data_IF_743509416351
#
_entry.id   IF_743509416351
#
_cell.length_a   1.000
_cell.length_b   1.000
_cell.length_c   1.000
_cell.angle_alpha   90.00
_cell.angle_beta   90.00
_cell.angle_gamma   90.00
#
_symmetry.space_group_name_H-M   'P 1'
#
loop_
_entity.id
_entity.type
_entity.pdbx_description
1 polymer ?
#
# COMPACT_ATOMS: atom_id res chain seq x y z
N UNK A 1 -30.21 2.89 -32.24
CA UNK A 1 -30.09 2.26 -30.96
C UNK A 1 -28.96 2.28 -30.59
N UNK A 2 -27.99 2.20 -29.57
CA UNK A 2 -26.75 2.44 -29.34
C UNK A 2 -26.68 0.55 -28.65
N UNK A 3 -26.15 -0.20 -29.10
CA UNK A 3 -26.16 -1.48 -29.03
C UNK A 3 -24.81 -1.39 -27.11
N UNK A 4 -25.50 -2.62 -26.41
CA UNK A 4 -24.63 -2.52 -24.86
C UNK A 4 -23.55 -3.10 -25.36
N UNK A 5 -22.54 -3.13 -24.07
CA UNK A 5 -21.38 -3.61 -24.22
C UNK A 5 -21.37 -5.47 -24.29
N UNK A 6 -22.47 -6.14 -23.21
CA UNK A 6 -22.85 -7.11 -23.30
C UNK A 6 -23.58 -7.89 -24.76
N UNK A 7 -24.00 -6.89 -25.30
CA UNK A 7 -25.11 -7.66 -26.78
C UNK A 7 -23.85 -7.63 -27.89
N UNK A 8 -22.50 -6.58 -27.85
CA UNK A 8 -21.07 -7.11 -28.41
C UNK A 8 -20.23 -7.93 -27.96
N UNK A 9 -20.22 -7.69 -27.21
CA UNK A 9 -19.69 -9.36 -26.45
C UNK A 9 -20.52 -10.60 -27.40
N UNK A 10 -21.73 -10.28 -27.04
CA UNK A 10 -22.15 -11.96 -27.22
C UNK A 10 -22.48 -12.11 -29.06
N UNK A 11 -22.46 -11.06 -29.43
CA UNK A 11 -22.43 -11.08 -31.21
C UNK A 11 -20.80 -11.60 -31.42
N UNK A 12 -19.74 -11.35 -30.82
CA UNK A 12 -18.19 -11.63 -30.48
C UNK A 12 -18.44 -13.15 -30.65
N UNK A 13 -18.77 -13.62 -29.47
CA UNK A 13 -18.85 -15.06 -28.90
C UNK A 13 -19.84 -15.85 -29.87
N UNK A 14 -20.49 -15.49 -30.31
CA UNK A 14 -20.99 -16.24 -31.89
C UNK A 14 -20.04 -16.27 -33.05
N UNK A 15 -19.67 -15.34 -33.19
CA UNK A 15 -19.14 -15.12 -34.15
C UNK A 15 -19.45 -14.71 -35.18
N UNK A 16 -20.39 -13.55 -35.48
CA UNK A 16 -21.16 -13.10 -36.14
C UNK A 16 -20.65 -11.29 -35.89
N UNK A 17 -20.89 -10.44 -37.06
CA UNK A 17 -20.79 -8.89 -37.21
C UNK A 17 -22.44 -8.25 -36.85
N UNK A 18 -23.33 -8.97 -37.19
CA UNK A 18 -24.88 -8.41 -37.15
C UNK A 18 -25.86 -9.30 -36.48
N UNK A 19 -26.46 -9.07 -35.78
CA UNK A 19 -28.23 -10.10 -34.87
C UNK A 19 -28.75 -10.18 -36.32
N UNK A 20 -28.91 -10.08 -37.80
CA UNK A 20 -29.44 -10.70 -38.77
C UNK A 20 -28.55 -11.82 -38.81
N UNK A 21 -27.65 -11.49 -38.58
CA UNK A 21 -26.82 -13.65 -38.74
C UNK A 21 -27.09 -14.34 -37.51
N UNK A 22 -27.90 -14.23 -36.32
CA UNK A 22 -28.15 -14.90 -35.58
C UNK A 22 -28.72 -15.91 -36.02
N UNK A 23 -29.21 -16.99 -35.23
CA UNK A 23 -30.60 -18.06 -36.08
C UNK A 23 -31.55 -16.96 -34.83
N UNK A 24 -32.71 -17.35 -35.23
CA UNK A 24 -33.92 -17.17 -34.27
C UNK A 24 -34.18 -17.14 -32.73
N UNK A 25 -33.83 -18.07 -32.33
CA UNK A 25 -33.52 -18.07 -30.80
C UNK A 25 -32.47 -17.33 -30.02
N UNK A 26 -31.36 -17.27 -30.96
CA UNK A 26 -30.35 -16.63 -30.58
C UNK A 26 -30.61 -15.30 -30.49
N UNK A 27 -31.35 -14.66 -31.69
CA UNK A 27 -31.66 -13.00 -31.36
C UNK A 27 -32.93 -12.94 -30.22
N UNK A 28 -33.62 -13.98 -29.50
CA UNK A 28 -33.89 -13.77 -28.52
C UNK A 28 -33.60 -13.21 -27.01
N UNK A 29 -31.87 -14.14 -27.19
CA UNK A 29 -31.47 -14.04 -26.14
C UNK A 29 -30.92 -12.78 -26.03
N UNK A 30 -30.33 -12.29 -27.49
CA UNK A 30 -29.66 -10.63 -27.47
C UNK A 30 -30.45 -9.64 -26.95
N UNK A 31 -31.83 -9.58 -27.75
CA UNK A 31 -32.81 -8.45 -27.13
C UNK A 31 -32.89 -8.98 -25.60
N UNK A 32 -33.18 -10.20 -24.84
CA UNK A 32 -32.84 -9.93 -23.27
C UNK A 32 -31.77 -9.28 -22.61
N UNK A 33 -30.50 -9.12 -23.31
CA UNK A 33 -29.14 -8.63 -22.46
C UNK A 33 -29.27 -7.10 -22.86
N UNK A 34 -30.56 -6.51 -23.84
CA UNK A 34 -31.04 -4.86 -23.80
C UNK A 34 -31.48 -4.69 -22.63
N UNK A 35 -32.36 -5.55 -21.89
CA UNK A 35 -32.75 -5.50 -20.42
C UNK A 35 -32.06 -4.99 -19.33
N UNK A 36 -30.94 -5.70 -19.44
CA UNK A 36 -29.49 -5.30 -18.44
C UNK A 36 -28.86 -4.34 -18.55
N UNK A 37 -29.03 -3.08 -18.00
CA UNK A 37 -28.63 -1.68 -18.15
C UNK A 37 -27.14 -2.49 -17.50
N UNK A 38 -26.09 -1.89 -18.49
CA UNK A 38 -24.76 -1.73 -18.49
C UNK A 38 -24.31 -0.97 -16.80
N UNK A 39 -24.17 -1.94 -16.16
CA UNK A 39 -23.86 -1.36 -14.67
C UNK A 39 -22.44 -0.63 -15.29
N UNK A 40 -22.36 0.77 -15.03
CA UNK A 40 -21.25 1.48 -15.78
C UNK A 40 -20.27 0.50 -15.45
N UNK A 41 -19.44 -0.08 -16.14
CA UNK A 41 -17.78 -0.37 -16.21
C UNK A 41 -17.13 0.54 -15.27
N UNK A 42 -16.30 0.17 -14.46
CA UNK A 42 -16.16 1.30 -13.74
C UNK A 42 -14.69 1.90 -14.63
N UNK A 43 -14.13 2.84 -14.91
CA UNK A 43 -13.13 3.16 -16.47
C UNK A 43 -11.72 3.00 -15.86
N UNK A 44 -11.65 2.06 -15.96
CA UNK A 44 -10.41 1.43 -15.72
C UNK A 44 -9.68 2.61 -16.85
N UNK A 45 -8.66 3.07 -16.29
CA UNK A 45 -7.17 3.31 -17.04
C UNK A 45 -7.25 4.29 -17.18
N UNK A 46 -7.09 5.99 -16.04
CA UNK A 46 -6.37 6.73 -15.95
C UNK A 46 -5.45 6.46 -15.00
N UNK A 47 -3.82 6.68 -15.04
CA UNK A 47 -3.40 6.28 -13.64
C UNK A 47 -4.00 7.81 -12.52
N UNK A 48 -4.68 7.28 -11.42
CA UNK A 48 -4.76 8.29 -10.69
C UNK A 48 -3.93 8.59 -10.26
N UNK A 49 -3.66 9.81 -10.19
CA UNK A 49 -2.24 10.27 -9.70
C UNK A 49 -2.08 10.16 -7.77
N UNK A 50 -0.98 9.42 -7.31
CA UNK A 50 -0.64 9.19 -6.08
C UNK A 50 -1.13 10.52 -5.18
N UNK A 51 -1.72 10.33 -3.69
CA UNK A 51 -1.63 11.48 -2.75
C UNK A 51 -0.53 12.41 -2.96
N UNK A 52 0.94 11.69 -3.10
CA UNK A 52 2.14 12.37 -3.42
C UNK A 52 2.56 13.40 -4.47
N UNK A 53 1.89 12.57 -5.53
CA UNK A 53 1.90 13.31 -6.77
C UNK A 53 0.61 14.47 -7.02
N UNK A 54 -0.01 14.82 -6.30
CA UNK A 54 -1.26 15.64 -6.17
C UNK A 54 -0.35 16.73 -5.34
N UNK A 55 0.12 16.19 -4.08
CA UNK A 55 0.69 17.05 -3.00
C UNK A 55 2.27 18.36 -3.79
N UNK A 56 3.19 17.06 -4.96
CA UNK A 56 3.94 18.00 -5.19
C UNK A 56 3.75 18.99 -6.50
N UNK A 57 2.21 18.25 -7.59
CA UNK A 57 1.77 19.67 -8.56
C UNK A 57 1.30 20.75 -7.32
N UNK A 58 0.68 20.44 -6.86
CA UNK A 58 0.59 21.80 -5.36
C UNK A 58 -0.01 23.36 -6.30
N UNK A 59 -0.91 22.90 -6.76
CA UNK A 59 -1.98 23.98 -7.79
C UNK A 59 -1.19 24.44 -9.11
N UNK A 60 -0.06 23.37 -9.74
CA UNK A 60 0.70 23.81 -11.24
C UNK A 60 -0.04 22.43 -11.87
N UNK A 61 0.35 22.67 -13.27
CA UNK A 61 0.14 21.85 -14.55
C UNK A 61 1.72 20.67 -14.33
N UNK A 62 1.57 19.69 -14.77
CA UNK A 62 2.87 18.83 -15.00
C UNK A 62 3.31 19.41 -15.98
N UNK A 63 3.01 19.99 -16.94
CA UNK A 63 3.45 20.43 -18.39
C UNK A 63 4.29 22.01 -17.77
N UNK A 64 4.21 22.67 -16.86
CA UNK A 64 4.83 23.66 -16.06
C UNK A 64 6.27 23.39 -15.56
N UNK A 65 6.18 22.01 -15.67
CA UNK A 65 7.77 21.46 -14.54
C UNK A 65 8.99 21.80 -15.80
N UNK A 66 9.38 22.00 -14.48
CA UNK A 66 10.65 21.76 -15.26
C UNK A 66 11.21 20.32 -15.66
N UNK A 67 12.65 19.83 -16.06
CA UNK A 67 12.78 18.70 -16.33
C UNK A 67 13.10 18.19 -15.25
N UNK A 68 13.93 18.70 -14.70
CA UNK A 68 14.37 18.06 -13.20
C UNK A 68 12.91 17.61 -12.17
N UNK A 69 12.02 18.39 -12.49
CA UNK A 69 10.84 18.45 -11.01
C UNK A 69 9.90 17.28 -12.04
N UNK A 70 9.97 16.94 -13.93
CA UNK A 70 9.04 16.17 -13.81
C UNK A 70 9.86 14.57 -13.31
N UNK A 71 11.41 15.00 -13.80
CA UNK A 71 11.72 13.31 -13.29
C UNK A 71 11.30 12.89 -12.33
N UNK A 72 11.53 13.76 -11.06
CA UNK A 72 10.79 13.52 -9.53
C UNK A 72 9.39 13.31 -9.38
N UNK A 73 8.66 13.98 -10.26
CA UNK A 73 6.95 13.48 -10.23
C UNK A 73 6.91 11.93 -11.13
N UNK A 74 7.81 11.90 -11.95
CA UNK A 74 7.39 10.38 -12.11
C UNK A 74 8.06 9.42 -11.13
N UNK A 75 9.00 9.53 -10.50
CA UNK A 75 10.00 8.68 -9.78
C UNK A 75 8.75 8.22 -8.48
N UNK A 76 8.14 9.45 -8.27
CA UNK A 76 7.06 9.10 -6.99
C UNK A 76 5.75 8.28 -7.60
N UNK A 77 5.56 8.31 -8.92
CA UNK A 77 4.45 7.25 -9.52
C UNK A 77 4.90 6.13 -9.54
N UNK A 78 5.87 5.93 -10.25
CA UNK A 78 6.60 4.51 -10.41
C UNK A 78 6.95 3.44 -8.68
N UNK A 79 5.96 2.79 -8.79
CA UNK A 79 6.25 1.21 -7.85
C UNK A 79 7.66 1.10 -7.56
N UNK A 80 8.48 1.66 -6.55
CA UNK A 80 9.67 1.63 -6.49
C UNK A 80 10.50 -0.20 -7.24
N UNK A 81 10.90 0.41 -8.15
CA UNK A 81 12.00 -0.75 -8.59
C UNK A 81 12.81 -1.22 -7.63
N UNK A 82 12.28 -2.55 -7.05
CA UNK A 82 13.16 -2.90 -6.14
C UNK A 82 14.43 -2.63 -6.70
N UNK A 83 15.57 -1.52 -5.61
CA UNK A 83 17.06 -1.68 -5.97
C UNK A 83 17.30 -2.96 -5.06
N UNK A 84 17.44 -3.42 -6.45
CA UNK A 84 18.90 -4.99 -6.14
C UNK A 84 20.20 -4.42 -5.56
N UNK A 85 20.04 -3.72 -4.05
CA UNK A 85 21.10 -3.40 -3.29
C UNK A 85 20.77 -4.50 -1.78
N UNK A 86 21.28 -5.83 -1.77
CA UNK A 86 21.35 -6.35 -0.17
C UNK A 86 20.30 -6.67 0.04
N UNK A 87 20.35 -8.40 -0.35
CA UNK A 87 19.49 -9.56 0.22
C UNK A 87 18.94 -9.22 1.60
N UNK A 88 17.20 -8.69 1.49
CA UNK A 88 17.17 -8.97 3.08
C UNK A 88 15.76 -8.91 2.75
N UNK A 89 15.44 -10.54 2.71
CA UNK A 89 14.18 -10.77 2.56
C UNK A 89 13.28 -9.83 3.71
N UNK A 90 12.07 -9.70 3.77
CA UNK A 90 11.47 -8.93 4.28
C UNK A 90 11.09 -9.95 5.63
N UNK A 91 11.75 -9.44 6.18
CA UNK A 91 12.16 -9.95 8.10
C UNK A 91 10.91 -9.76 8.87
N UNK A 92 9.74 -11.54 8.60
CA UNK A 92 8.90 -11.65 8.82
C UNK A 92 8.55 -10.50 10.40
N UNK A 93 7.99 -9.53 10.64
CA UNK A 93 7.74 -8.43 11.14
C UNK A 93 7.42 -9.33 12.71
N UNK A 94 8.27 -9.47 13.64
CA UNK A 94 8.23 -10.24 14.94
C UNK A 94 6.69 -9.75 15.60
N UNK A 95 5.88 -10.91 15.72
CA UNK A 95 3.87 -10.88 15.93
C UNK A 95 3.92 -10.20 17.36
N UNK A 96 5.21 -9.66 17.58
CA UNK A 96 5.24 -8.97 19.58
C UNK A 96 6.30 -7.75 19.49
N UNK A 97 6.14 -7.57 20.91
CA UNK A 97 6.96 -6.42 21.38
C UNK A 97 8.52 -6.14 21.48
N UNK A 98 9.01 -5.34 20.68
CA UNK A 98 10.53 -5.60 20.42
C UNK A 98 11.50 -5.87 22.13
N UNK A 99 12.11 -6.89 21.52
CA UNK A 99 13.01 -7.87 22.62
C UNK A 99 14.12 -7.50 22.47
N UNK A 100 15.25 -7.58 23.86
CA UNK A 100 16.41 -7.42 23.48
C UNK A 100 17.14 -8.98 23.26
N UNK A 101 17.75 -9.14 22.19
CA UNK A 101 19.01 -10.32 21.98
C UNK A 101 20.05 -10.31 23.30
N UNK A 102 19.88 -11.85 23.81
CA UNK A 102 20.21 -12.33 25.00
C UNK A 102 21.92 -12.69 24.55
N UNK A 103 22.30 -12.76 23.07
CA UNK A 103 23.78 -12.39 22.74
C UNK A 103 24.57 -11.02 22.60
N UNK A 104 23.82 -10.39 22.20
CA UNK A 104 23.82 -9.05 22.13
C UNK A 104 24.49 -8.25 23.55
N UNK A 105 23.46 -8.77 24.19
CA UNK A 105 23.42 -8.39 25.77
C UNK A 105 24.95 -8.90 26.46
N UNK A 106 25.40 -10.27 26.17
CA UNK A 106 26.13 -10.94 26.65
C UNK A 106 27.83 -10.28 25.87
N UNK A 107 28.14 -9.44 27.45
CA UNK A 107 29.49 -8.51 27.41
C UNK A 107 29.33 -7.15 27.83
N UNK A 108 27.98 -6.81 28.49
CA UNK A 108 27.91 -5.53 28.41
C UNK A 108 27.53 -5.65 30.15
N UNK A 109 28.12 -4.50 30.88
CA UNK A 109 28.16 -3.92 32.25
C UNK A 109 26.80 -4.33 33.05
N UNK A 110 26.76 -4.78 34.00
CA UNK A 110 25.48 -4.89 34.39
C UNK A 110 24.61 -3.90 34.56
N UNK A 111 25.35 -2.69 35.05
CA UNK A 111 24.35 -1.14 35.10
C UNK A 111 24.01 -1.24 33.14
N UNK A 112 24.92 -1.10 32.23
CA UNK A 112 24.05 -1.19 30.86
C UNK A 112 23.09 -1.67 30.53
N UNK A 113 23.09 -3.27 31.52
CA UNK A 113 21.95 -3.98 31.03
C UNK A 113 20.72 -3.85 31.41
N UNK A 114 20.85 -3.22 32.61
CA UNK A 114 19.76 -2.67 33.33
C UNK A 114 19.01 -1.47 33.21
N UNK A 115 19.53 -0.28 32.48
CA UNK A 115 19.00 0.43 31.48
C UNK A 115 18.63 -0.07 30.34
N UNK A 116 18.90 -0.82 29.80
CA UNK A 116 18.95 -1.38 28.32
C UNK A 116 17.37 -2.26 29.07
N UNK A 117 17.35 -2.80 29.96
CA UNK A 117 16.04 -3.37 30.01
C UNK A 117 15.05 -2.43 30.67
N UNK A 118 15.22 -1.43 31.21
CA UNK A 118 14.28 -0.24 31.17
C UNK A 118 13.68 0.60 29.79
N UNK A 119 14.46 0.82 29.08
CA UNK A 119 14.45 1.17 27.26
C UNK A 119 13.41 -0.14 26.87
N UNK A 120 13.67 -1.04 26.85
CA UNK A 120 12.80 -2.06 26.70
C UNK A 120 11.56 -2.01 27.05
N UNK A 121 11.31 -2.07 28.15
CA UNK A 121 10.02 -1.70 28.79
C UNK A 121 9.25 -0.61 28.15
N UNK A 122 9.66 0.10 27.94
CA UNK A 122 9.22 1.85 27.37
C UNK A 122 8.69 1.58 26.13
N UNK A 123 9.61 0.42 25.23
CA UNK A 123 9.31 -0.15 23.42
C UNK A 123 7.95 -0.97 24.03
N UNK A 124 8.16 -1.58 24.68
CA UNK A 124 6.53 -2.57 25.10
C UNK A 124 5.58 -1.95 25.51
N UNK A 125 5.69 -1.23 26.44
CA UNK A 125 3.97 0.00 26.77
C UNK A 125 3.80 0.81 25.57
N UNK A 126 4.49 0.85 24.90
CA UNK A 126 4.63 1.49 23.67
C UNK A 126 3.51 0.77 23.04
N UNK A 127 4.03 -0.32 21.98
CA UNK A 127 3.71 -1.62 21.66
C UNK A 127 2.09 -1.75 22.54
N UNK A 128 2.04 -1.64 23.29
CA UNK A 128 0.68 -2.36 24.07
C UNK A 128 -0.24 -1.16 24.06
N UNK A 129 0.08 -0.17 24.09
CA UNK A 129 -0.68 1.46 24.11
C UNK A 129 -1.32 1.54 22.50
N UNK A 130 -0.29 0.91 21.67
CA UNK A 130 -0.42 1.23 19.99
C UNK A 130 -1.59 -0.05 19.47
N UNK A 131 -1.35 -1.17 20.11
CA UNK A 131 -2.06 -2.44 20.12
C UNK A 131 -3.70 -1.84 20.70
N UNK A 132 -3.75 -1.32 21.72
CA UNK A 132 -4.70 -0.81 22.32
C UNK A 132 -5.71 0.07 21.42
N UNK A 133 -4.92 1.23 20.33
CA UNK A 133 -5.58 2.10 19.28
C UNK A 133 -5.64 3.03 20.18
N UNK A 134 -4.59 3.41 21.20
CA UNK A 134 -4.44 4.52 21.99
C UNK A 134 -3.39 5.51 21.24
N UNK A 135 -4.47 7.13 20.67
CA UNK A 135 -3.53 7.78 19.32
C UNK A 135 -2.29 8.25 19.78
N UNK A 136 -1.09 8.37 19.41
CA UNK A 136 0.55 8.15 19.35
C UNK A 136 0.45 9.80 20.68
N UNK A 137 0.03 11.19 20.78
CA UNK A 137 -0.61 12.07 21.47
C UNK A 137 -0.85 11.39 23.15
N UNK A 138 -1.70 10.81 22.68
CA UNK A 138 -2.05 10.23 23.84
C UNK A 138 -1.47 9.52 25.02
N UNK A 139 -0.35 8.47 24.62
CA UNK A 139 0.45 7.51 24.73
C UNK A 139 1.31 8.45 26.07
N UNK A 140 1.58 7.29 27.46
CA UNK A 140 2.19 7.99 28.06
C UNK A 140 3.75 7.61 27.60
N UNK A 141 3.86 6.74 27.12
CA UNK A 141 4.95 6.11 26.51
C UNK A 141 6.28 7.91 25.39
N UNK A 142 5.06 8.34 24.92
CA UNK A 142 5.39 9.30 23.71
C UNK A 142 6.63 10.30 24.00
N UNK A 143 6.98 10.36 25.16
CA UNK A 143 8.24 11.44 25.42
C UNK A 143 9.52 10.51 25.41
N UNK A 144 9.45 9.29 26.02
CA UNK A 144 10.61 8.36 25.88
C UNK A 144 11.04 7.38 25.11
N UNK A 145 9.98 7.41 24.05
CA UNK A 145 10.25 6.39 23.20
C UNK A 145 11.37 6.69 21.55
N UNK A 146 11.45 7.97 21.62
CA UNK A 146 12.78 7.89 20.55
C UNK A 146 13.77 7.60 21.57
N UNK A 147 13.97 8.28 22.48
CA UNK A 147 15.44 7.72 23.50
C UNK A 147 15.46 6.53 23.38
N UNK A 148 14.08 5.83 24.12
CA UNK A 148 14.47 3.99 24.31
C UNK A 148 14.54 3.71 22.90
N UNK A 149 13.68 3.84 21.52
CA UNK A 149 14.50 3.47 20.31
C UNK A 149 16.42 3.72 19.68
N UNK A 150 16.65 4.59 20.44
CA UNK A 150 17.89 5.37 19.92
C UNK A 150 18.74 3.99 20.62
N UNK A 151 18.41 3.85 22.01
CA UNK A 151 19.75 3.20 22.84
C UNK A 151 19.31 1.68 22.31
N UNK A 152 18.39 1.08 22.64
CA UNK A 152 18.05 -0.08 22.47
C UNK A 152 18.28 -1.13 20.72
N UNK A 153 17.86 0.12 20.03
CA UNK A 153 17.93 -0.18 18.49
C UNK A 153 19.01 -1.58 18.10
N UNK A 154 19.66 -1.30 18.42
CA UNK A 154 21.64 -2.00 18.23
C UNK A 154 21.00 -3.52 18.90
N UNK A 155 20.63 -3.75 20.30
CA UNK A 155 20.52 -4.98 20.89
C UNK A 155 19.43 -5.56 20.98
N UNK A 156 18.00 -5.17 19.93
CA UNK A 156 16.70 -5.53 19.59
C UNK A 156 17.27 -7.02 18.34
N UNK A 157 16.20 -7.77 18.83
CA UNK A 157 15.96 -9.30 17.82
C UNK A 157 16.01 -8.91 16.34
N UNK A 158 16.13 -9.10 15.19
CA UNK A 158 16.46 -8.80 14.16
C UNK A 158 15.23 -9.61 13.30
#
# INVERSE_FOLDING_TARGET
MTQTQSQKDFLAANGVGSVDELAPLRRLEWCELASVLDEPKPESDKPVETKAQRQFLCGQSFDDLDDFSKEIYLKMGATKAVTDDGNTTPASKPAGPPRLDPKKLEGLTPLRRSQLHEHAQVLAQHHREAMAGIAPHLRESRWDIDAARLQTAPYLVD
#
